data_IF_334164355907
#
_entry.id   IF_334164355907
#
_cell.length_a   1.000
_cell.length_b   1.000
_cell.length_c   1.000
_cell.angle_alpha   90.00
_cell.angle_beta   90.00
_cell.angle_gamma   90.00
#
_symmetry.space_group_name_H-M   'P 1'
#
loop_
_entity.id
_entity.type
_entity.pdbx_description
1 polymer ?
#
# COMPACT_ATOMS: atom_id res chain seq x y z
N UNK A 1 20.20 -19.42 -9.81
CA UNK A 1 20.15 -18.43 -8.21
C UNK A 1 21.33 -18.56 -7.25
N UNK A 2 21.90 -19.28 -7.31
CA UNK A 2 23.13 -19.91 -6.65
C UNK A 2 24.38 -19.07 -6.76
N UNK A 3 23.93 -18.57 -7.63
CA UNK A 3 25.76 -16.95 -7.70
C UNK A 3 25.45 -16.56 -6.88
N UNK A 4 24.31 -16.02 -6.39
CA UNK A 4 23.56 -14.92 -5.35
C UNK A 4 23.81 -15.25 -3.87
N UNK A 5 23.95 -16.50 -3.18
CA UNK A 5 23.23 -16.68 -2.65
C UNK A 5 21.53 -16.63 -1.81
N UNK A 6 21.02 -16.87 -2.77
CA UNK A 6 19.91 -16.58 -2.43
C UNK A 6 19.06 -18.34 -2.30
N UNK A 7 18.86 -18.20 -0.95
CA UNK A 7 17.98 -19.88 -0.49
C UNK A 7 17.07 -20.02 -1.60
N UNK A 8 16.86 -20.62 -1.80
CA UNK A 8 15.30 -21.21 -2.64
C UNK A 8 14.66 -21.08 -1.71
N UNK A 9 13.91 -21.15 -0.79
CA UNK A 9 13.15 -21.19 0.24
C UNK A 9 13.13 -20.08 0.78
N UNK A 10 13.35 -18.68 -0.15
CA UNK A 10 13.40 -17.35 1.17
C UNK A 10 11.88 -17.06 1.00
N UNK A 11 11.13 -16.77 2.04
CA UNK A 11 10.43 -15.73 2.04
C UNK A 11 9.58 -14.49 1.45
N UNK A 12 10.54 -14.51 0.70
CA UNK A 12 10.60 -12.81 -0.27
C UNK A 12 10.35 -13.96 -1.68
N UNK A 13 10.48 -15.07 -1.90
CA UNK A 13 9.83 -15.73 -3.47
C UNK A 13 9.11 -16.05 -3.22
N UNK A 14 7.62 -15.18 -3.91
CA UNK A 14 6.15 -15.83 -4.09
C UNK A 14 6.21 -17.02 -4.47
N UNK A 15 5.36 -18.05 -4.67
CA UNK A 15 4.84 -18.96 -6.06
C UNK A 15 4.06 -18.40 -6.69
N UNK A 16 4.19 -18.46 -8.07
CA UNK A 16 3.56 -18.34 -9.37
C UNK A 16 2.20 -19.92 -8.98
N UNK A 17 0.64 -18.94 -8.97
CA UNK A 17 -0.13 -19.53 -8.48
C UNK A 17 -1.34 -20.01 -10.00
N UNK A 18 -1.18 -19.22 -11.09
CA UNK A 18 -1.49 -19.47 -12.37
C UNK A 18 -1.03 -18.10 -12.73
N UNK A 19 -1.70 -18.04 -14.29
CA UNK A 19 -1.50 -17.20 -15.40
C UNK A 19 -2.80 -16.29 -14.80
N UNK A 20 -2.87 -14.71 -14.83
CA UNK A 20 -3.79 -13.81 -14.62
C UNK A 20 -5.22 -13.93 -15.80
N UNK A 21 -6.24 -14.07 -14.87
CA UNK A 21 -7.58 -14.07 -15.85
C UNK A 21 -7.91 -12.75 -16.04
N UNK A 22 -8.92 -12.39 -16.97
CA UNK A 22 -9.47 -11.12 -17.35
C UNK A 22 -10.45 -10.68 -15.66
N UNK A 23 -10.69 -11.46 -15.00
CA UNK A 23 -11.44 -10.78 -13.86
C UNK A 23 -10.44 -10.42 -13.26
N UNK A 24 -9.07 -10.97 -12.98
CA UNK A 24 -7.99 -10.66 -11.68
C UNK A 24 -7.57 -8.88 -12.44
N UNK A 25 -7.62 -9.37 -13.95
CA UNK A 25 -6.93 -7.84 -14.36
C UNK A 25 -7.89 -6.83 -14.33
N UNK A 26 -9.44 -6.91 -14.45
CA UNK A 26 -10.62 -6.38 -14.06
C UNK A 26 -10.66 -5.70 -12.25
N UNK A 27 -10.11 -6.37 -11.38
CA UNK A 27 -9.82 -6.28 -10.36
C UNK A 27 -8.73 -5.48 -10.11
N UNK A 28 -7.67 -5.77 -10.80
CA UNK A 28 -6.33 -4.24 -10.34
C UNK A 28 -6.67 -3.63 -11.28
N UNK A 29 -7.64 -3.21 -12.03
CA UNK A 29 -7.96 -1.77 -12.45
C UNK A 29 -8.56 -1.31 -11.82
N UNK A 30 -9.58 -2.11 -10.85
CA UNK A 30 -11.27 -1.32 -9.64
C UNK A 30 -10.11 -1.02 -8.68
N UNK A 31 -9.14 -1.30 -8.43
CA UNK A 31 -8.07 -1.26 -7.41
C UNK A 31 -7.39 -0.14 -7.35
N UNK A 32 -7.00 0.18 -8.50
CA UNK A 32 -5.79 1.42 -8.91
C UNK A 32 -6.87 2.67 -8.62
N UNK A 33 -8.17 2.19 -9.46
CA UNK A 33 -9.05 3.27 -9.79
C UNK A 33 -9.64 4.08 -7.92
N UNK A 34 -9.66 3.40 -7.38
CA UNK A 34 -10.02 3.57 -5.79
C UNK A 34 -8.47 4.07 -4.89
N UNK A 35 -7.08 4.01 -5.55
CA UNK A 35 -5.71 4.67 -5.26
C UNK A 35 -5.69 6.46 -5.32
N UNK A 36 -6.66 6.54 -6.21
CA UNK A 36 -6.48 7.80 -6.17
C UNK A 36 -7.32 8.79 -5.16
N UNK A 37 -8.48 8.26 -5.10
CA UNK A 37 -9.69 8.57 -3.96
C UNK A 37 -9.02 8.19 -2.89
N UNK A 38 -8.58 7.07 -2.54
CA UNK A 38 -7.82 6.71 -0.87
C UNK A 38 -7.01 8.21 -0.80
N UNK A 39 -6.09 8.51 -2.14
CA UNK A 39 -4.94 9.56 -1.28
C UNK A 39 -5.24 10.95 -1.56
N UNK A 40 -6.14 11.17 -1.85
CA UNK A 40 -7.32 12.50 -1.45
C UNK A 40 -7.72 12.80 0.08
N UNK A 41 -8.19 11.51 0.48
CA UNK A 41 -9.01 11.38 2.01
C UNK A 41 -7.58 11.21 2.76
N UNK A 42 -6.22 10.38 2.51
CA UNK A 42 -5.25 10.22 3.25
C UNK A 42 -4.32 11.45 3.00
N UNK A 43 -4.63 12.80 2.51
CA UNK A 43 -3.60 13.73 2.78
C UNK A 43 -4.68 14.39 3.28
N UNK A 44 -6.06 14.57 3.28
CA UNK A 44 -7.26 14.92 4.53
C UNK A 44 -7.07 14.52 6.00
N UNK A 45 -7.00 13.61 6.48
CA UNK A 45 -6.74 12.56 7.78
C UNK A 45 -5.00 13.28 7.72
N UNK A 46 -3.91 13.18 7.24
CA UNK A 46 -2.76 13.77 7.66
C UNK A 46 -2.87 15.17 8.49
N UNK A 47 -3.45 15.66 7.43
CA UNK A 47 -3.43 16.96 7.44
C UNK A 47 -4.45 17.56 8.80
N UNK A 48 -5.22 16.90 9.19
CA UNK A 48 -6.27 16.64 10.34
C UNK A 48 -5.86 16.80 11.81
N UNK A 49 -4.55 15.81 11.66
CA UNK A 49 -3.70 15.61 12.58
C UNK A 49 -2.45 16.21 12.89
N UNK A 50 -2.27 17.34 12.30
CA UNK A 50 -1.23 18.21 11.85
C UNK A 50 -0.12 17.67 11.84
N UNK A 51 0.17 16.63 10.72
CA UNK A 51 1.73 15.77 10.72
C UNK A 51 2.28 17.00 9.53
N UNK A 52 3.76 16.48 9.70
CA UNK A 52 4.37 17.49 8.81
C UNK A 52 5.05 16.38 8.19
N UNK A 53 3.90 15.64 7.21
CA UNK A 53 4.23 14.62 6.39
C UNK A 53 3.45 15.20 4.83
N UNK A 54 4.47 14.10 3.73
CA UNK A 54 3.66 14.47 2.54
C UNK A 54 3.51 12.68 2.01
N UNK A 55 2.01 12.51 1.94
CA UNK A 55 1.42 11.59 1.09
C UNK A 55 1.65 11.66 -0.04
N UNK A 56 2.77 10.62 -0.94
CA UNK A 56 3.23 10.47 -2.23
C UNK A 56 2.48 9.60 -2.62
N UNK A 57 2.46 8.45 -2.61
CA UNK A 57 1.54 7.58 -3.14
C UNK A 57 0.97 6.23 -2.75
N UNK A 58 0.18 5.65 -2.77
CA UNK A 58 -1.06 4.49 -2.26
C UNK A 58 -0.90 3.19 -3.19
N UNK A 59 -0.42 2.19 -2.74
CA UNK A 59 -0.44 1.25 -3.61
C UNK A 59 -1.71 0.02 -3.05
N UNK A 60 -2.33 -0.58 -3.54
CA UNK A 60 -2.85 -1.65 -2.98
C UNK A 60 -2.22 -3.38 -3.69
N UNK A 61 -2.11 -3.99 -3.14
CA UNK A 61 -1.63 -5.31 -3.91
C UNK A 61 -2.67 -5.57 -4.31
N UNK A 62 -2.42 -6.10 -5.31
CA UNK A 62 -3.46 -6.52 -6.53
C UNK A 62 -4.83 -7.64 -5.64
N UNK A 63 -4.71 -8.16 -4.50
CA UNK A 63 -5.23 -9.33 -3.94
C UNK A 63 -6.59 -8.49 -3.29
N UNK A 64 -6.09 -7.16 -3.09
CA UNK A 64 -6.84 -5.84 -2.48
C UNK A 64 -6.69 -6.24 -0.79
N UNK A 65 -5.94 -6.98 -0.15
CA UNK A 65 -5.58 -7.69 1.04
C UNK A 65 -4.67 -6.22 1.58
N UNK A 66 -4.00 -5.85 1.55
CA UNK A 66 -3.14 -4.96 1.63
C UNK A 66 -2.70 -3.19 0.79
N UNK A 67 -2.63 -2.55 1.44
CA UNK A 67 -2.47 -0.78 1.29
C UNK A 67 -1.32 -0.43 1.45
N UNK A 68 -0.12 -0.09 0.99
CA UNK A 68 1.09 0.06 1.63
C UNK A 68 1.03 1.92 0.90
N UNK A 69 1.26 2.63 2.40
CA UNK A 69 1.62 4.26 2.21
C UNK A 69 2.91 4.64 2.26
N UNK A 70 2.49 5.65 0.83
CA UNK A 70 4.46 6.19 0.91
C UNK A 70 4.53 7.71 1.34
N UNK A 71 4.97 7.57 2.08
CA UNK A 71 5.49 9.42 2.57
C UNK A 71 6.43 9.67 2.74
N UNK A 72 6.79 10.96 2.92
CA UNK A 72 8.40 11.96 2.75
C UNK A 72 7.93 12.80 4.28
N UNK A 73 8.76 12.85 4.99
CA UNK A 73 8.80 13.65 6.29
C UNK A 73 10.17 14.32 6.83
N UNK A 74 10.20 15.34 7.00
CA UNK A 74 11.76 15.98 7.18
C UNK A 74 12.04 15.83 8.43
N UNK A 75 11.18 15.22 9.58
CA UNK A 75 11.32 14.81 10.89
C UNK A 75 10.62 13.55 11.35
N UNK A 76 10.81 12.74 12.52
CA UNK A 76 10.39 11.41 12.72
C UNK A 76 9.00 11.97 13.29
N UNK A 77 7.86 11.30 12.88
CA UNK A 77 6.64 11.91 12.81
C UNK A 77 6.38 10.62 13.96
N UNK A 78 5.29 10.50 14.87
CA UNK A 78 4.21 9.24 15.09
C UNK A 78 3.19 9.51 14.63
N UNK A 79 3.19 8.41 14.10
CA UNK A 79 1.89 7.87 12.96
C UNK A 79 0.70 7.20 13.81
N UNK A 80 1.01 6.35 14.91
CA UNK A 80 -0.35 5.93 15.31
C UNK A 80 -1.08 6.21 15.51
N UNK A 81 -1.73 7.61 15.34
CA UNK A 81 -3.02 7.66 15.40
C UNK A 81 -3.92 7.67 13.96
N UNK A 82 -3.08 8.27 12.70
CA UNK A 82 -2.68 7.74 11.46
C UNK A 82 -3.48 6.43 11.24
N UNK A 83 -2.54 5.65 11.69
CA UNK A 83 -3.15 4.80 11.47
C UNK A 83 -4.39 3.83 11.48
N UNK A 84 -4.59 4.52 12.95
CA UNK A 84 -6.08 4.32 13.57
C UNK A 84 -7.20 4.91 12.66
N UNK A 85 -7.29 5.82 12.50
CA UNK A 85 -7.80 6.84 11.11
C UNK A 85 -7.82 5.86 10.35
N UNK A 86 -7.08 5.50 9.36
CA UNK A 86 -7.20 4.46 8.36
C UNK A 86 -7.44 3.64 8.37
N UNK A 87 -7.43 2.79 9.07
CA UNK A 87 -7.74 1.20 9.90
C UNK A 87 -9.47 1.43 9.52
N UNK A 88 -9.88 2.72 10.14
CA UNK A 88 -11.33 2.67 10.56
C UNK A 88 -12.29 3.46 9.43
N UNK A 89 -11.45 3.84 8.34
CA UNK A 89 -11.21 5.01 7.46
C UNK A 89 -11.50 4.04 6.08
N UNK A 90 -10.97 2.90 6.17
CA UNK A 90 -10.20 1.80 4.77
C UNK A 90 -11.01 0.59 5.26
N UNK A 91 -11.88 0.50 6.19
CA UNK A 91 -12.27 -0.90 6.58
C UNK A 91 -13.38 -1.42 4.82
#
# INVERSE_FOLDING_TARGET
MKKKDVKENADTIRSIVRKATDEDIERMESLRAKEKAMLVKARVIARSLELEMKVGDIEFQGDGKKATFFYTADNRIDFRELVKQYASTFK
#
